data_IF_356249033884
#
_entry.id   IF_356249033884
#
_cell.length_a   1.000
_cell.length_b   1.000
_cell.length_c   1.000
_cell.angle_alpha   90.00
_cell.angle_beta   90.00
_cell.angle_gamma   90.00
#
_symmetry.space_group_name_H-M   'P 1'
#
loop_
_entity.id
_entity.type
_entity.pdbx_description
1 polymer ?
#
# COMPACT_ATOMS: atom_id res chain seq x y z
N UNK A 1 -22.43 -5.08 12.21
CA UNK A 1 -21.21 -5.59 12.65
C UNK A 1 -22.12 -6.54 14.38
N UNK A 2 -20.90 -7.74 13.44
CA UNK A 2 -21.26 -8.96 15.23
C UNK A 2 -20.37 -8.46 16.07
N UNK A 3 -20.94 -8.53 17.55
CA UNK A 3 -20.02 -8.31 18.55
C UNK A 3 -20.20 -10.14 19.52
N UNK A 4 -18.55 -10.03 19.63
CA UNK A 4 -17.95 -11.37 20.39
C UNK A 4 -17.48 -10.66 21.50
N UNK A 5 -17.75 -11.40 22.81
CA UNK A 5 -17.06 -10.94 24.10
C UNK A 5 -16.96 -12.33 24.69
N UNK A 6 -15.22 -12.93 25.09
CA UNK A 6 -14.80 -13.94 25.83
C UNK A 6 -14.83 -13.18 27.41
N UNK A 7 -15.36 -14.00 28.08
CA UNK A 7 -14.55 -13.62 29.95
C UNK A 7 -13.92 -14.72 30.41
N UNK A 8 -12.60 -14.31 31.05
CA UNK A 8 -12.45 -15.96 31.96
C UNK A 8 -11.63 -15.40 32.90
N UNK A 9 -11.72 -16.21 34.07
CA UNK A 9 -10.94 -16.09 35.20
C UNK A 9 -9.60 -15.81 35.22
N UNK A 10 -9.26 -15.42 36.54
CA UNK A 10 -7.31 -15.80 36.76
C UNK A 10 -7.04 -17.38 36.31
N UNK A 11 -7.90 -18.59 36.48
CA UNK A 11 -7.01 -19.22 36.42
C UNK A 11 -7.47 -19.59 34.58
N UNK A 12 -7.93 -18.96 33.97
CA UNK A 12 -8.12 -18.95 32.51
C UNK A 12 -9.73 -19.73 31.94
N UNK A 13 -10.13 -20.09 33.23
CA UNK A 13 -11.58 -20.73 32.97
C UNK A 13 -12.44 -20.01 31.95
N UNK A 14 -13.55 -20.53 30.99
CA UNK A 14 -14.73 -20.10 31.16
C UNK A 14 -15.60 -19.42 31.83
N UNK A 15 -16.07 -18.13 31.57
CA UNK A 15 -17.16 -17.67 33.08
C UNK A 15 -18.38 -17.24 32.48
N UNK A 16 -19.31 -18.64 32.51
CA UNK A 16 -20.53 -18.50 32.24
C UNK A 16 -21.50 -18.36 32.98
N UNK A 17 -21.86 -17.78 34.35
CA UNK A 17 -22.84 -17.12 35.10
C UNK A 17 -22.73 -16.00 35.36
N UNK A 18 -22.95 -15.10 34.34
CA UNK A 18 -22.79 -13.88 34.31
C UNK A 18 -23.69 -13.17 33.26
N UNK A 19 -24.37 -11.76 33.21
CA UNK A 19 -24.61 -11.15 32.10
C UNK A 19 -24.29 -10.21 31.71
N UNK A 20 -24.41 -10.15 30.28
CA UNK A 20 -23.06 -9.19 29.39
C UNK A 20 -24.07 -8.47 28.40
N UNK A 21 -23.60 -7.06 28.77
CA UNK A 21 -24.32 -5.75 28.39
C UNK A 21 -22.86 -5.02 27.40
N UNK A 22 -22.88 -4.87 26.01
CA UNK A 22 -22.05 -4.28 25.81
C UNK A 22 -22.73 -3.07 25.57
N UNK A 23 -22.06 -1.83 25.63
CA UNK A 23 -22.20 -0.33 25.45
C UNK A 23 -21.09 0.28 24.26
N UNK A 24 -22.14 0.11 22.86
CA UNK A 24 -21.76 1.02 21.93
C UNK A 24 -22.01 2.61 22.07
N UNK A 25 -20.30 3.00 21.82
CA UNK A 25 -20.40 4.37 21.74
C UNK A 25 -19.68 4.94 20.52
N UNK A 26 -19.99 6.04 19.81
CA UNK A 26 -20.06 6.76 19.06
C UNK A 26 -18.84 8.51 19.44
N UNK A 27 -17.86 8.42 18.58
CA UNK A 27 -17.22 9.64 18.77
C UNK A 27 -17.56 10.80 18.73
N UNK A 28 -18.67 10.81 17.95
CA UNK A 28 -20.01 12.22 18.09
C UNK A 28 -20.79 12.59 19.17
N UNK A 29 -20.63 11.10 20.21
CA UNK A 29 -21.34 11.02 21.54
C UNK A 29 -22.84 10.53 21.51
N UNK A 30 -22.97 9.48 20.34
CA UNK A 30 -23.98 8.75 20.59
C UNK A 30 -23.84 7.13 20.98
N UNK A 31 -24.41 6.90 21.95
CA UNK A 31 -24.26 5.91 22.95
C UNK A 31 -25.89 4.83 22.37
N UNK A 32 -25.13 3.35 22.58
CA UNK A 32 -26.28 1.96 22.25
C UNK A 32 -25.75 0.98 23.58
N UNK A 33 -27.31 0.42 24.26
CA UNK A 33 -26.66 -0.75 25.12
C UNK A 33 -27.55 -1.96 24.05
N UNK A 34 -26.17 -2.78 24.34
CA UNK A 34 -26.45 -4.20 23.27
C UNK A 34 -26.64 -5.31 23.87
N UNK A 35 -27.33 -6.16 24.31
CA UNK A 35 -27.68 -7.25 25.42
C UNK A 35 -26.49 -8.19 24.33
N UNK A 36 -25.65 -9.01 25.25
CA UNK A 36 -25.02 -9.95 24.55
C UNK A 36 -25.40 -11.38 24.99
N UNK A 37 -25.73 -12.30 24.03
CA UNK A 37 -26.01 -13.38 24.89
C UNK A 37 -25.24 -14.77 24.57
N UNK A 38 -25.27 -15.87 25.43
CA UNK A 38 -24.46 -16.88 25.23
C UNK A 38 -24.44 -17.41 24.18
N UNK A 39 -22.96 -17.76 23.71
CA UNK A 39 -22.45 -18.52 22.25
C UNK A 39 -22.54 -20.10 22.44
N UNK A 40 -22.30 -20.56 21.62
CA UNK A 40 -22.20 -21.93 21.65
C UNK A 40 -20.56 -22.97 22.34
N UNK A 41 -19.49 -21.55 22.32
CA UNK A 41 -18.46 -22.00 23.11
C UNK A 41 -18.41 -21.13 24.80
N UNK A 42 -18.52 -22.47 25.57
CA UNK A 42 -18.16 -21.91 26.66
C UNK A 42 -17.29 -20.44 27.24
N UNK A 43 -17.85 -19.12 27.54
CA UNK A 43 -17.14 -18.02 28.13
C UNK A 43 -17.40 -17.04 26.92
N UNK A 44 -18.29 -16.96 26.30
CA UNK A 44 -17.85 -16.40 24.67
C UNK A 44 -19.77 -16.15 24.70
N UNK A 45 -19.85 -14.76 24.91
CA UNK A 45 -21.38 -14.26 24.48
C UNK A 45 -21.02 -13.02 23.07
N UNK A 46 -22.24 -13.47 22.71
CA UNK A 46 -22.52 -12.41 21.03
C UNK A 46 -23.41 -11.81 20.93
N UNK A 47 -23.41 -11.01 20.36
CA UNK A 47 -24.45 -9.99 19.83
C UNK A 47 -24.38 -9.01 18.59
N UNK A 48 -25.34 -8.69 17.97
CA UNK A 48 -24.67 -7.15 17.16
C UNK A 48 -25.40 -6.09 16.96
N UNK A 49 -25.03 -5.01 16.49
CA UNK A 49 -25.21 -3.39 15.67
C UNK A 49 -25.46 -3.22 15.02
N UNK A 50 -26.48 -2.51 13.94
CA UNK A 50 -26.02 -1.46 12.98
C UNK A 50 -25.98 -0.78 13.79
N UNK A 51 -24.56 0.07 13.03
CA UNK A 51 -24.69 1.48 13.46
C UNK A 51 -25.12 2.17 12.75
N UNK A 52 -25.80 3.54 13.04
CA UNK A 52 -26.41 4.46 12.53
C UNK A 52 -25.79 5.22 11.53
N UNK A 53 -24.40 5.97 11.84
CA UNK A 53 -23.31 6.37 11.29
C UNK A 53 -21.63 5.61 11.17
N UNK A 54 -21.14 6.20 10.17
CA UNK A 54 -19.78 6.14 9.86
C UNK A 54 -19.20 6.85 10.81
N UNK A 55 -18.15 6.25 10.87
CA UNK A 55 -17.03 7.39 12.33
C UNK A 55 -16.47 5.97 13.23
N UNK A 56 -15.70 6.22 14.34
CA UNK A 56 -14.79 5.58 15.37
C UNK A 56 -15.99 5.17 16.07
N UNK A 57 -16.03 3.77 16.79
CA UNK A 57 -16.81 3.29 17.67
C UNK A 57 -16.31 2.50 18.30
N UNK A 58 -16.34 2.78 19.55
CA UNK A 58 -15.94 2.40 21.10
C UNK A 58 -16.67 1.20 21.54
N UNK A 59 -16.45 0.23 21.78
CA UNK A 59 -17.30 -1.22 22.83
C UNK A 59 -16.76 -1.28 24.04
N UNK A 60 -17.51 -1.43 24.82
CA UNK A 60 -17.32 -1.45 26.10
C UNK A 60 -18.26 -2.79 26.81
N UNK A 61 -17.78 -3.93 26.86
CA UNK A 61 -18.66 -5.47 27.21
C UNK A 61 -18.64 -5.08 28.66
N UNK A 62 -19.34 -5.09 29.45
CA UNK A 62 -19.80 -5.04 31.13
C UNK A 62 -20.64 -6.69 31.19
N UNK A 63 -19.74 -7.53 31.55
CA UNK A 63 -20.09 -8.49 32.71
C UNK A 63 -20.08 -8.19 34.24
N UNK A 64 -21.70 -8.91 34.43
CA UNK A 64 -22.21 -8.78 35.75
C UNK A 64 -22.74 -10.02 36.15
N UNK A 65 -22.27 -10.01 37.72
CA UNK A 65 -22.47 -11.49 38.20
C UNK A 65 -23.47 -11.09 39.67
N UNK A 66 -25.04 -11.34 39.60
CA UNK A 66 -25.98 -10.78 40.69
C UNK A 66 -26.44 -9.30 40.46
N UNK A 67 -25.61 -8.55 39.96
CA UNK A 67 -25.79 -7.29 39.91
C UNK A 67 -24.34 -6.28 40.39
N UNK A 68 -23.31 -7.10 40.49
CA UNK A 68 -22.08 -6.90 40.69
C UNK A 68 -21.25 -6.41 39.24
N UNK A 69 -20.54 -5.47 38.89
CA UNK A 69 -19.76 -5.76 37.86
C UNK A 69 -18.31 -6.62 38.13
N UNK A 70 -18.22 -7.56 37.59
CA UNK A 70 -17.45 -8.97 37.58
C UNK A 70 -15.79 -8.41 36.65
N UNK A 71 -16.18 -7.86 35.31
CA UNK A 71 -14.93 -7.84 34.44
C UNK A 71 -15.75 -7.02 33.28
N UNK A 72 -14.58 -6.07 32.80
CA UNK A 72 -14.96 -5.24 31.56
C UNK A 72 -13.99 -5.51 30.39
N UNK A 73 -14.84 -5.86 29.27
CA UNK A 73 -13.81 -5.50 27.79
C UNK A 73 -14.10 -4.56 27.16
N UNK A 74 -12.75 -3.93 26.59
CA UNK A 74 -12.75 -2.85 25.92
C UNK A 74 -12.12 -2.94 24.08
N UNK A 75 -13.05 -2.57 23.03
CA UNK A 75 -12.49 -2.90 21.63
C UNK A 75 -12.80 -1.45 20.94
N UNK A 76 -12.13 -1.15 19.94
CA UNK A 76 -12.33 0.02 18.91
C UNK A 76 -12.43 -0.45 17.57
N UNK A 77 -13.38 0.01 16.83
CA UNK A 77 -13.47 0.27 15.59
C UNK A 77 -13.57 1.56 14.71
N UNK A 78 -12.70 1.35 13.41
CA UNK A 78 -13.76 2.23 12.40
C UNK A 78 -14.74 1.78 11.98
N UNK A 79 -16.11 2.12 12.02
CA UNK A 79 -17.12 2.01 10.56
C UNK A 79 -17.27 2.98 9.70
N UNK A 80 -17.36 2.47 8.28
CA UNK A 80 -17.33 3.13 7.41
C UNK A 80 -18.51 2.60 6.67
N UNK A 81 -19.77 3.40 6.69
CA UNK A 81 -21.25 3.18 6.12
C UNK A 81 -21.01 2.98 4.65
N UNK A 82 -20.28 1.67 4.07
CA UNK A 82 -19.87 1.70 3.13
C UNK A 82 -21.15 1.58 1.63
N UNK A 83 -21.27 2.14 1.24
CA UNK A 83 -21.71 1.93 -0.40
C UNK A 83 -19.96 1.64 -0.58
N UNK A 84 -19.28 0.12 -0.53
CA UNK A 84 -18.85 -0.87 -1.11
C UNK A 84 -18.67 -1.26 -2.54
N UNK A 85 -19.89 -0.93 -3.19
CA UNK A 85 -19.87 -1.02 -4.64
C UNK A 85 -19.57 -0.07 -5.49
N UNK A 86 -19.10 -0.32 -6.41
CA UNK A 86 -18.08 0.37 -7.14
C UNK A 86 -17.75 1.81 -7.58
N UNK A 87 -16.97 2.28 -6.83
CA UNK A 87 -16.30 3.73 -7.33
C UNK A 87 -15.01 3.82 -7.70
N UNK A 88 -14.60 2.47 -7.57
CA UNK A 88 -12.71 2.09 -8.45
C UNK A 88 -12.52 1.54 -9.33
N UNK A 89 -13.60 1.31 -10.53
CA UNK A 89 -13.05 1.20 -11.69
C UNK A 89 -13.17 2.15 -12.62
N UNK A 90 -12.96 3.23 -12.21
CA UNK A 90 -12.64 4.52 -13.08
C UNK A 90 -11.31 5.56 -12.56
N UNK A 91 -10.95 5.74 -13.60
CA UNK A 91 -9.05 6.83 -13.32
C UNK A 91 -9.71 7.92 -12.55
N UNK A 92 -9.37 8.08 -11.70
CA UNK A 92 -9.55 10.04 -10.69
C UNK A 92 -8.51 10.83 -11.52
N UNK A 93 -9.83 11.66 -12.66
CA UNK A 93 -8.82 12.62 -13.37
C UNK A 93 -8.34 13.55 -12.41
N UNK A 94 -9.44 13.76 -11.22
CA UNK A 94 -9.42 15.33 -10.55
C UNK A 94 -7.60 14.67 -9.74
N UNK A 95 -7.41 13.67 -9.41
CA UNK A 95 -6.22 13.33 -8.53
C UNK A 95 -5.57 13.40 -9.47
N UNK A 96 -5.15 12.88 -10.70
CA UNK A 96 -3.69 12.59 -11.57
C UNK A 96 -3.54 13.86 -12.41
N UNK A 97 -4.70 14.98 -12.75
CA UNK A 97 -4.23 16.06 -12.98
C UNK A 97 -3.52 17.06 -12.30
N UNK A 98 -4.01 17.18 -10.70
CA UNK A 98 -3.39 17.56 -9.74
C UNK A 98 -2.11 17.33 -9.20
N UNK A 99 -1.70 16.10 -9.44
CA UNK A 99 -0.35 14.99 -9.18
C UNK A 99 0.31 16.04 -10.32
N UNK A 100 -0.06 15.98 -11.73
CA UNK A 100 0.69 16.18 -13.00
C UNK A 100 1.19 17.77 -12.30
N UNK A 101 0.26 19.02 -12.40
CA UNK A 101 0.65 19.88 -11.90
C UNK A 101 1.11 20.18 -10.94
N UNK A 102 1.54 19.59 -9.72
CA UNK A 102 2.00 19.68 -8.44
C UNK A 102 3.43 19.15 -8.64
N UNK A 103 3.38 18.24 -9.73
CA UNK A 103 5.19 17.68 -10.01
C UNK A 103 5.64 18.05 -11.12
N UNK A 104 4.88 19.22 -12.16
CA UNK A 104 5.31 19.58 -13.32
C UNK A 104 5.16 19.11 -14.34
N UNK A 105 4.41 18.01 -14.73
CA UNK A 105 4.34 17.12 -15.60
C UNK A 105 2.76 17.38 -16.51
N UNK A 106 2.51 17.00 -17.15
CA UNK A 106 1.11 17.16 -18.24
C UNK A 106 0.09 16.15 -17.99
N UNK A 107 -0.96 16.46 -17.94
CA UNK A 107 -2.41 15.47 -17.85
C UNK A 107 -2.88 15.02 -19.22
N UNK A 108 -3.06 14.08 -20.10
CA UNK A 108 -3.34 13.34 -20.75
C UNK A 108 -4.39 12.87 -20.92
N UNK A 109 -5.63 12.93 -21.73
CA UNK A 109 -6.34 12.04 -22.51
C UNK A 109 -6.74 11.36 -23.32
N UNK A 110 -6.73 9.83 -23.20
CA UNK A 110 -6.63 9.22 -24.29
C UNK A 110 -7.12 10.08 -25.78
N UNK A 111 -8.02 11.03 -25.95
CA UNK A 111 -8.21 11.75 -27.23
C UNK A 111 -7.06 12.57 -27.20
N UNK A 112 -6.26 13.00 -26.67
CA UNK A 112 -5.36 14.11 -26.78
C UNK A 112 -3.91 13.21 -26.70
N UNK A 113 -3.76 12.17 -26.57
CA UNK A 113 -2.59 11.15 -26.78
C UNK A 113 -1.45 11.66 -28.26
N UNK A 114 -1.83 11.98 -29.13
CA UNK A 114 -1.70 12.20 -29.95
C UNK A 114 -0.48 13.46 -30.22
N UNK A 115 -0.62 14.33 -29.40
CA UNK A 115 0.35 15.26 -28.75
C UNK A 115 1.69 15.05 -27.70
N UNK A 116 1.51 13.57 -27.41
CA UNK A 116 2.54 13.05 -26.36
C UNK A 116 3.91 12.59 -27.46
N UNK A 117 4.19 12.47 -28.71
CA UNK A 117 5.37 12.13 -28.93
C UNK A 117 6.11 13.45 -29.43
N UNK A 118 5.31 14.83 -29.07
CA UNK A 118 6.25 15.97 -29.66
C UNK A 118 7.00 16.34 -28.02
N UNK A 119 6.03 16.01 -26.98
CA UNK A 119 6.52 16.31 -25.44
C UNK A 119 7.75 15.79 -25.22
N UNK A 120 7.72 14.36 -25.96
CA UNK A 120 9.11 13.45 -25.54
C UNK A 120 10.51 14.46 -26.13
N UNK A 121 10.00 14.55 -27.48
CA UNK A 121 10.78 15.00 -28.75
C UNK A 121 11.60 16.62 -27.66
N UNK A 122 10.75 17.17 -26.64
CA UNK A 122 11.46 18.11 -26.10
C UNK A 122 11.91 17.89 -24.45
N UNK A 123 11.03 16.90 -24.46
CA UNK A 123 12.00 16.21 -23.12
C UNK A 123 13.00 15.76 -23.03
N UNK A 124 14.29 16.18 -23.99
CA UNK A 124 15.77 16.24 -23.17
C UNK A 124 15.86 16.36 -22.15
N UNK A 125 14.94 15.91 -21.41
CA UNK A 125 15.78 16.25 -20.17
C UNK A 125 17.07 15.15 -20.29
N UNK A 126 18.37 15.86 -20.01
CA UNK A 126 19.80 15.22 -20.57
C UNK A 126 19.70 14.23 -19.54
N UNK A 127 19.50 13.09 -19.62
CA UNK A 127 20.12 12.36 -19.07
C UNK A 127 21.51 11.98 -19.86
N UNK A 128 22.48 13.22 -19.10
CA UNK A 128 23.71 12.14 -19.89
C UNK A 128 24.02 11.10 -19.72
N UNK A 129 23.98 10.32 -20.80
CA UNK A 129 24.60 9.08 -20.57
C UNK A 129 25.57 8.97 -21.08
N UNK A 130 26.64 8.90 -19.93
CA UNK A 130 27.78 8.42 -19.96
C UNK A 130 28.53 7.33 -20.61
N UNK A 131 28.17 7.62 -21.79
CA UNK A 131 28.52 6.16 -22.77
C UNK A 131 30.25 6.08 -22.37
N UNK A 132 30.55 5.03 -21.60
CA UNK A 132 31.91 4.88 -21.72
C UNK A 132 32.16 3.97 -22.31
N UNK A 133 32.20 4.33 -23.60
CA UNK A 133 32.86 3.52 -25.18
C UNK A 133 33.97 3.27 -24.91
N UNK A 134 34.29 1.77 -24.71
CA UNK A 134 35.53 0.98 -24.69
C UNK A 134 36.62 1.71 -26.44
N UNK A 135 38.09 2.09 -25.98
CA UNK A 135 38.21 2.79 -26.69
C UNK A 135 39.11 1.31 -27.84
N UNK A 136 38.72 -0.14 -27.58
CA UNK A 136 39.27 -1.09 -27.57
C UNK A 136 38.11 -1.22 -29.01
N UNK A 137 36.69 -0.81 -29.07
CA UNK A 137 35.46 -1.12 -29.69
C UNK A 137 36.25 -0.17 -31.21
N UNK A 138 37.12 0.63 -31.06
CA UNK A 138 37.47 1.44 -32.33
C UNK A 138 38.17 0.78 -33.53
N UNK A 139 37.84 0.18 -34.37
CA UNK A 139 38.40 -0.12 -35.79
C UNK A 139 40.00 0.68 -35.74
N UNK A 140 40.07 1.96 -35.83
CA UNK A 140 40.92 2.61 -36.22
C UNK A 140 42.21 2.01 -35.16
N UNK A 141 42.16 1.16 -33.82
CA UNK A 141 43.36 0.84 -32.93
C UNK A 141 43.58 -0.44 -33.59
N UNK A 142 42.79 -1.03 -34.10
CA UNK A 142 43.31 -2.61 -34.90
C UNK A 142 43.96 -2.03 -35.90
N UNK A 143 43.57 -1.25 -37.10
CA UNK A 143 44.47 -0.73 -37.88
C UNK A 143 45.85 -0.43 -37.51
N UNK A 144 45.73 0.55 -36.91
CA UNK A 144 47.23 0.80 -36.14
C UNK A 144 48.06 -0.30 -35.58
N UNK A 145 47.63 -1.03 -34.82
CA UNK A 145 48.56 -2.06 -34.54
C UNK A 145 48.84 -3.29 -35.15
N UNK A 146 47.65 -2.96 -36.57
CA UNK A 146 47.92 -4.03 -37.88
C UNK A 146 49.56 -3.31 -38.38
N UNK A 147 48.93 -2.24 -38.47
CA UNK A 147 50.04 -1.25 -39.60
C UNK A 147 51.74 -1.05 -38.87
N UNK A 148 51.69 -1.08 -37.23
CA UNK A 148 52.93 -0.95 -36.58
C UNK A 148 53.57 -2.70 -36.97
N UNK A 149 52.81 -3.09 -36.82
CA UNK A 149 53.06 -4.70 -37.04
C UNK A 149 53.71 -5.42 -38.41
N UNK A 150 53.04 -4.68 -39.46
CA UNK A 150 53.43 -5.04 -41.15
C UNK A 150 54.51 -4.52 -40.99
N UNK A 151 54.58 -2.94 -40.40
CA UNK A 151 55.41 -2.11 -40.23
C UNK A 151 57.46 -2.54 -40.07
N UNK A 152 57.06 -3.16 -38.72
CA UNK A 152 58.22 -4.20 -38.43
C UNK A 152 58.21 -5.50 -38.92
N UNK A 153 57.48 -6.08 -39.84
CA UNK A 153 57.77 -7.21 -40.73
C UNK A 153 58.44 -6.56 -41.70
N UNK A 154 58.47 -5.68 -42.49
CA UNK A 154 58.46 -4.83 -43.75
C UNK A 154 60.12 -4.25 -43.45
N UNK A 155 60.37 -3.75 -41.93
CA UNK A 155 61.75 -3.44 -41.90
C UNK A 155 62.13 -4.82 -41.37
N UNK A 156 61.80 -5.42 -40.56
CA UNK A 156 62.89 -6.95 -40.63
C UNK A 156 63.22 -7.59 -41.90
N UNK A 157 62.19 -7.70 -42.51
CA UNK A 157 62.55 -8.45 -43.62
C UNK A 157 63.66 -7.61 -44.88
N UNK A 158 63.19 -6.32 -44.98
CA UNK A 158 64.66 -5.51 -45.78
C UNK A 158 66.05 -5.67 -44.89
N UNK A 159 65.40 -5.12 -43.79
CA UNK A 159 67.12 -5.83 -42.91
C UNK A 159 67.62 -7.37 -43.03
N UNK A 160 66.74 -8.23 -42.91
CA UNK A 160 67.41 -9.61 -43.19
C UNK A 160 67.95 -10.15 -44.42
N UNK A 161 67.34 -9.03 -45.75
CA UNK A 161 67.99 -9.36 -46.33
C UNK A 161 69.40 -8.70 -47.25
N UNK A 162 70.07 -8.03 -46.42
CA UNK A 162 71.68 -7.66 -46.57
C UNK A 162 72.48 -8.08 -45.77
#
# INVERSE_FOLDING_TARGET
IGLRAEFRDDAFNPVDDVSVTAVASHETGASFSVPLLPGEEPGVFMGAITPPHSGTWYFEALAEKEGEPVAVGRSSMLYESGQAEHFGFRMNRGLLQRLSEATGGRYFEPDDLSGLPDLLRYSSAGITETEYRSVWDAPAIFLLLFLLKAGEWLLRRRWSSI
#
